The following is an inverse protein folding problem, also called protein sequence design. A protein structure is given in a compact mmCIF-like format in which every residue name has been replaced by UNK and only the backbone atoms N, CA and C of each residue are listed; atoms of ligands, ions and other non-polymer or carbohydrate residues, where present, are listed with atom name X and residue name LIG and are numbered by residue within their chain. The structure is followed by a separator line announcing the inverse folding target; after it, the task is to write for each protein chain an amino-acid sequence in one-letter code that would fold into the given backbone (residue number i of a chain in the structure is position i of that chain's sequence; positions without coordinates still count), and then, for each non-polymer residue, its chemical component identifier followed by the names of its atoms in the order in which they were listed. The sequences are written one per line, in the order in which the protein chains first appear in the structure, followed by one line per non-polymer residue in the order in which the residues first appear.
data_IF_801901802651
#
_entry.id   IF_801901802651
#
_cell.length_a   1.000
_cell.length_b   1.000
_cell.length_c   1.000
_cell.angle_alpha   90.00
_cell.angle_beta   90.00
_cell.angle_gamma   90.00
#
_symmetry.space_group_name_H-M   'P 1'
#
loop_
_entity.id
_entity.type
_entity.pdbx_description
1 polymer ?
#
# COMPACT_ATOMS: atom_id res chain seq x y z
N UNK A 1 2.71 -4.98 15.95
CA UNK A 1 2.70 -3.14 14.91
C UNK A 1 1.56 -3.02 14.16
N UNK A 2 1.94 -3.87 12.61
CA UNK A 2 1.56 -3.83 11.40
C UNK A 2 -0.19 -4.59 12.37
N UNK A 3 -0.05 -5.86 12.36
CA UNK A 3 -1.02 -6.77 12.81
C UNK A 3 -1.88 -5.88 14.13
N UNK A 4 -1.56 -5.15 15.04
CA UNK A 4 -2.50 -4.61 16.21
C UNK A 4 -3.14 -3.11 16.04
N UNK A 5 -2.39 -2.79 14.72
CA UNK A 5 -3.16 -1.39 14.12
C UNK A 5 -4.73 -1.98 13.12
N UNK A 6 -4.37 -2.94 12.34
CA UNK A 6 -5.16 -3.41 11.46
C UNK A 6 -6.16 -4.23 12.13
N UNK A 7 -5.97 -4.96 13.39
CA UNK A 7 -7.07 -5.91 14.31
C UNK A 7 -7.81 -4.90 15.35
N UNK A 8 -7.91 -3.56 15.27
CA UNK A 8 -8.77 -3.20 16.04
C UNK A 8 -9.83 -2.89 15.55
N UNK A 9 -10.83 -3.51 16.19
CA UNK A 9 -12.34 -3.56 15.62
C UNK A 9 -12.75 -2.47 15.09
N UNK A 10 -12.72 -1.44 15.62
CA UNK A 10 -13.40 -0.11 15.26
C UNK A 10 -12.61 0.45 13.64
N UNK A 11 -11.42 0.30 13.39
CA UNK A 11 -10.50 0.40 12.18
C UNK A 11 -10.86 -0.48 11.26
N UNK A 12 -11.14 -1.65 11.76
CA UNK A 12 -11.26 -2.71 10.62
C UNK A 12 -12.89 -2.69 9.93
N UNK A 13 -13.75 -2.06 10.67
CA UNK A 13 -15.24 -1.82 10.69
C UNK A 13 -15.12 -0.49 9.72
N UNK A 14 -14.64 0.19 9.97
CA UNK A 14 -14.49 1.60 8.86
C UNK A 14 -14.07 1.30 7.81
N UNK A 15 -12.63 0.77 7.51
CA UNK A 15 -11.92 0.21 6.56
C UNK A 15 -12.98 -0.66 5.84
N UNK A 16 -13.60 -1.93 6.25
CA UNK A 16 -14.26 -2.80 5.77
C UNK A 16 -15.83 -2.13 4.88
N UNK A 17 -15.99 -1.40 5.79
CA UNK A 17 -17.47 -0.44 5.41
C UNK A 17 -16.84 0.52 3.78
N UNK A 18 -15.95 1.55 4.04
CA UNK A 18 -15.89 2.31 3.08
C UNK A 18 -14.46 1.97 2.22
N UNK A 19 -13.44 1.30 2.56
CA UNK A 19 -12.78 1.32 1.90
C UNK A 19 -13.08 -0.32 1.23
N UNK A 20 -11.57 -0.78 0.10
CA UNK A 20 -10.59 -2.08 -0.16
C UNK A 20 -9.30 -1.88 -0.10
N UNK A 21 -9.10 -2.70 1.03
CA UNK A 21 -7.77 -2.67 1.27
C UNK A 21 -7.11 -4.11 0.40
N UNK A 22 -6.45 -3.42 -0.24
CA UNK A 22 -4.84 -4.12 -1.01
C UNK A 22 -4.23 -3.94 -0.11
N UNK A 23 -3.03 -5.44 0.18
CA UNK A 23 -1.81 -5.84 0.52
C UNK A 23 -0.93 -5.74 -0.63
N UNK A 24 0.05 -4.80 -0.82
CA UNK A 24 1.11 -4.99 -1.55
C UNK A 24 2.78 -5.29 -1.28
N UNK A 25 2.86 -6.50 -1.37
CA UNK A 25 4.79 -6.66 -1.41
C UNK A 25 5.18 -6.40 -2.30
N UNK A 26 5.67 -5.09 -1.91
CA UNK A 26 6.61 -4.31 -2.74
C UNK A 26 8.09 -4.92 -2.94
N UNK A 27 8.47 -5.64 -2.09
CA UNK A 27 9.60 -6.66 -2.51
C UNK A 27 9.39 -7.98 -3.27
N UNK A 28 8.03 -8.57 -4.17
CA UNK A 28 7.83 -9.84 -4.28
C UNK A 28 8.36 -9.45 -6.14
N UNK A 29 8.93 -10.85 -5.70
CA UNK A 29 9.42 -11.57 -6.86
C UNK A 29 8.24 -12.09 -8.32
N UNK A 30 7.41 -11.67 -8.19
CA UNK A 30 5.92 -12.48 -8.86
C UNK A 30 5.52 -11.48 -9.69
N UNK A 31 4.78 -12.00 -10.72
CA UNK A 31 4.55 -11.17 -11.54
C UNK A 31 2.84 -10.37 -10.75
N UNK A 32 2.96 -9.08 -11.12
CA UNK A 32 1.73 -8.53 -11.01
C UNK A 32 0.56 -8.10 -11.60
N UNK A 33 -0.51 -8.90 -12.23
CA UNK A 33 -1.62 -8.30 -13.17
C UNK A 33 -2.23 -6.95 -12.50
N UNK A 34 -2.02 -6.06 -13.02
CA UNK A 34 -2.98 -4.63 -12.91
C UNK A 34 -3.21 -3.77 -13.77
N UNK A 35 -3.92 -3.06 -13.87
CA UNK A 35 -4.75 -2.35 -15.16
C UNK A 35 -4.49 -2.92 -16.40
N UNK A 36 -5.20 -4.28 -16.76
CA UNK A 36 -4.97 -4.89 -18.29
C UNK A 36 -3.19 -5.08 -18.18
N UNK A 37 -2.22 -5.23 -17.50
CA UNK A 37 -1.03 -4.66 -17.75
C UNK A 37 -0.23 -5.93 -16.73
N UNK A 38 0.92 -6.74 -17.03
CA UNK A 38 1.37 -7.94 -16.04
C UNK A 38 2.99 -7.04 -15.94
N UNK A 39 2.89 -6.94 -14.64
CA UNK A 39 4.00 -6.27 -13.50
C UNK A 39 5.21 -6.87 -13.58
N UNK A 40 6.06 -6.96 -14.25
CA UNK A 40 7.11 -8.15 -14.09
C UNK A 40 8.66 -7.90 -12.36
N UNK A 41 8.59 -8.22 -11.93
CA UNK A 41 10.20 -7.90 -10.98
C UNK A 41 10.83 -7.48 -11.85
N UNK A 42 11.71 -6.72 -11.10
CA UNK A 42 13.16 -6.50 -11.47
C UNK A 42 14.79 -7.85 -11.53
N UNK A 43 14.19 -8.74 -10.41
CA UNK A 43 14.83 -10.07 -10.29
C UNK A 43 14.44 -10.95 -9.94
N UNK A 44 14.58 -12.19 -10.66
CA UNK A 44 13.78 -13.29 -9.93
C UNK A 44 14.10 -13.93 -8.46
N UNK A 45 15.12 -12.81 -7.83
CA UNK A 45 15.58 -13.33 -6.89
C UNK A 45 15.43 -11.72 -5.53
N UNK A 46 14.79 -12.26 -4.27
CA UNK A 46 14.97 -11.14 -3.25
C UNK A 46 16.10 -10.56 -3.34
N UNK A 47 16.46 -8.93 -3.28
CA UNK A 47 17.63 -8.58 -2.79
C UNK A 47 16.80 -7.13 -2.36
N UNK A 48 17.67 -6.31 -1.24
CA UNK A 48 17.34 -5.78 -0.22
C UNK A 48 17.26 -4.27 -1.18
N UNK A 49 16.65 -3.27 -1.24
CA UNK A 49 16.25 -2.12 -2.24
C UNK A 49 16.26 -2.17 -3.70
N UNK A 50 15.90 -3.67 -4.33
CA UNK A 50 14.84 -3.97 -5.21
C UNK A 50 13.34 -3.84 -4.99
N UNK A 51 12.91 -2.90 -5.36
CA UNK A 51 11.26 -2.80 -4.79
C UNK A 51 10.51 -2.91 -6.71
N UNK A 52 9.26 -3.70 -6.47
CA UNK A 52 8.85 -3.71 -7.60
C UNK A 52 8.34 -2.83 -8.42
N UNK A 53 8.29 -2.98 -9.75
CA UNK A 53 7.96 -1.96 -10.62
C UNK A 53 6.36 -0.92 -10.35
N UNK A 54 5.38 -1.84 -10.10
CA UNK A 54 4.28 -1.76 -9.55
C UNK A 54 4.34 -0.61 -8.18
N UNK A 55 4.72 -1.42 -7.45
CA UNK A 55 5.06 -0.05 -5.79
C UNK A 55 5.84 0.93 -6.05
N UNK A 56 7.18 0.88 -7.12
CA UNK A 56 7.58 2.29 -7.52
C UNK A 56 6.61 3.27 -8.49
N UNK A 57 5.30 2.66 -8.97
CA UNK A 57 4.74 3.72 -10.34
C UNK A 57 3.88 4.28 -9.37
N UNK A 58 3.05 3.07 -8.38
CA UNK A 58 1.83 3.78 -7.08
C UNK A 58 2.32 5.16 -6.27
N UNK A 59 3.98 5.28 -5.98
CA UNK A 59 4.16 6.27 -5.42
C UNK A 59 4.46 7.33 -5.67
N UNK A 60 4.15 8.11 -7.47
CA UNK A 60 4.45 8.62 -8.44
C UNK A 60 5.41 9.62 -8.50
N UNK A 61 6.62 8.52 -8.23
CA UNK A 61 8.04 9.44 -8.29
C UNK A 61 8.85 9.63 -7.03
N UNK A 62 7.84 9.07 -5.97
CA UNK A 62 8.88 9.65 -4.63
C UNK A 62 9.30 7.97 -3.62
N UNK A 63 10.36 8.60 -3.26
CA UNK A 63 11.80 7.34 -2.54
C UNK A 63 10.58 6.10 -2.20
N UNK A 64 10.88 5.04 -1.93
CA UNK A 64 10.33 4.03 -1.31
C UNK A 64 10.94 3.72 0.06
N UNK A 65 9.81 3.95 0.86
CA UNK A 65 10.22 3.71 2.39
C UNK A 65 8.98 3.37 3.15
N UNK A 66 9.30 2.22 3.97
CA UNK A 66 8.40 1.42 4.56
C UNK A 66 8.02 1.60 6.06
N UNK A 67 6.47 1.43 6.68
CA UNK A 67 5.63 0.82 5.52
C UNK A 67 5.04 2.25 4.72
N UNK A 68 4.80 1.98 3.73
CA UNK A 68 3.76 2.83 2.74
C UNK A 68 2.38 2.64 2.79
N UNK A 69 1.65 3.87 2.93
CA UNK A 69 0.24 3.54 2.60
C UNK A 69 -0.13 4.63 1.49
N UNK A 70 -1.18 3.98 0.45
CA UNK A 70 -1.93 4.77 -0.24
C UNK A 70 -3.08 4.84 -0.08
N UNK A 71 -3.81 5.92 -0.34
CA UNK A 71 -5.41 6.08 -0.40
C UNK A 71 -5.83 6.67 -1.37
N UNK A 72 -6.48 5.84 -2.17
CA UNK A 72 -7.00 6.56 -3.04
C UNK A 72 -8.64 6.54 -3.19
N UNK A 73 -9.10 7.39 -3.88
CA UNK A 73 -10.42 7.97 -4.21
C UNK A 73 -11.36 6.66 -5.11
N UNK A 74 -12.59 6.96 -5.05
CA UNK A 74 -13.73 5.84 -6.12
C UNK A 74 -13.28 5.73 -7.60
N UNK A 75 -12.23 7.00 -8.13
CA UNK A 75 -11.92 7.28 -9.28
C UNK A 75 -10.23 6.85 -9.37
N UNK A 76 -9.87 5.52 -8.61
CA UNK A 76 -8.69 5.73 -8.73
C UNK A 76 -7.41 6.79 -8.50
N UNK A 77 -8.03 7.99 -8.41
CA UNK A 77 -6.67 8.92 -7.88
C UNK A 77 -6.66 9.02 -6.84
N UNK A 78 -5.16 8.88 -6.64
CA UNK A 78 -4.04 9.35 -5.40
C UNK A 78 -4.75 10.66 -4.50
N UNK A 79 -5.39 10.51 -2.86
CA UNK A 79 -5.64 11.59 -2.54
C UNK A 79 -4.15 11.67 -1.69
N UNK A 80 -3.56 10.39 -1.15
CA UNK A 80 -2.50 10.66 0.07
C UNK A 80 -1.65 9.58 0.32
N UNK A 81 -0.32 9.75 0.33
CA UNK A 81 0.97 9.00 0.68
C UNK A 81 1.52 8.77 1.93
N UNK A 82 1.26 7.94 3.16
CA UNK A 82 1.96 8.21 4.04
C UNK A 82 2.99 7.32 4.17
N UNK A 83 4.15 7.38 4.74
CA UNK A 83 5.43 6.79 4.96
C UNK A 83 5.98 6.24 6.20
N UNK A 84 5.28 6.09 6.76
CA UNK A 84 5.35 5.88 7.90
C UNK A 84 4.28 5.03 9.08
N UNK A 85 4.34 4.40 10.11
CA UNK A 85 3.58 3.99 11.33
C UNK A 85 2.60 4.96 11.79
N UNK A 86 1.10 4.41 11.58
CA UNK A 86 0.46 5.47 12.11
C UNK A 86 -0.16 4.93 13.26
N UNK A 87 -0.53 5.39 14.36
CA UNK A 87 -1.44 4.76 15.19
C UNK A 87 -2.72 4.88 15.08
N UNK A 88 -4.02 4.32 15.58
CA UNK A 88 -5.36 4.50 15.46
C UNK A 88 -5.86 5.76 15.22
N UNK A 89 -5.47 6.88 16.33
CA UNK A 89 -6.24 7.97 15.30
C UNK A 89 -5.78 8.33 14.00
N UNK A 90 -4.15 8.74 13.78
CA UNK A 90 -3.61 8.97 12.13
C UNK A 90 -3.99 8.26 11.41
N UNK A 91 -4.59 6.86 11.52
CA UNK A 91 -4.81 6.21 10.61
C UNK A 91 -6.56 6.77 10.22
N UNK A 92 -7.05 6.87 11.12
CA UNK A 92 -8.70 7.66 10.95
C UNK A 92 -8.34 8.73 10.56
N UNK A 93 -7.50 9.72 10.64
CA UNK A 93 -7.68 10.89 9.85
C UNK A 93 -7.28 10.43 8.69
N UNK A 94 -6.04 9.99 8.50
CA UNK A 94 -5.79 9.38 7.38
C UNK A 94 -7.23 8.86 6.40
N UNK A 95 -7.97 7.97 6.50
CA UNK A 95 -9.06 7.35 5.87
C UNK A 95 -10.10 8.54 6.17
N UNK A 96 -10.19 9.88 6.77
CA UNK A 96 -11.24 10.95 5.87
C UNK A 96 -10.64 11.50 4.71
#
# INVERSE_FOLDING_TARGET
MEQEIFTKKEIVQLINKRYYAVHLDAESIQDISFDQSIWRPLSKRKKTGQYHPLALQLLQGRKMIFPTLLHFDSEFRLKSIQQKYLNSKELAVFLE
#
